data_IF_912431303391
#
_entry.id   IF_912431303391
#
_cell.length_a   1.000
_cell.length_b   1.000
_cell.length_c   1.000
_cell.angle_alpha   90.00
_cell.angle_beta   90.00
_cell.angle_gamma   90.00
#
_symmetry.space_group_name_H-M   'P 1'
#
loop_
_entity.id
_entity.type
_entity.pdbx_description
1 polymer ?
#
# COMPACT_ATOMS: atom_id res chain seq x y z
N UNK A 1 21.07 -2.23 19.31
CA UNK A 1 20.60 -2.04 17.65
C UNK A 1 19.01 -2.41 17.84
N UNK A 2 17.80 -1.64 18.16
CA UNK A 2 16.69 -2.67 18.18
C UNK A 2 16.12 -2.59 16.35
N UNK A 3 16.13 -3.15 16.01
CA UNK A 3 15.23 -3.76 14.87
C UNK A 3 13.82 -3.58 15.23
N UNK A 4 12.98 -2.43 14.84
CA UNK A 4 11.67 -2.34 15.22
C UNK A 4 10.89 -2.97 14.01
N UNK A 5 10.65 -4.28 14.43
CA UNK A 5 9.84 -5.19 13.56
C UNK A 5 8.47 -4.42 13.11
N UNK A 6 8.33 -3.90 11.91
CA UNK A 6 7.10 -2.86 11.44
C UNK A 6 6.09 -3.50 12.10
N UNK A 7 5.01 -3.32 12.77
CA UNK A 7 3.61 -2.55 13.33
C UNK A 7 2.80 -3.94 13.21
N UNK A 8 2.25 -4.70 14.10
CA UNK A 8 1.73 -5.69 13.83
C UNK A 8 0.39 -5.53 13.26
N UNK A 9 -0.09 -5.41 12.02
CA UNK A 9 -1.26 -6.00 11.07
C UNK A 9 -2.24 -4.88 11.47
N UNK A 10 -2.23 -4.29 12.33
CA UNK A 10 -3.06 -3.08 12.45
C UNK A 10 -3.76 -2.15 10.86
N UNK A 11 -4.77 -1.30 10.85
CA UNK A 11 -5.46 -0.60 9.68
C UNK A 11 -4.38 0.78 10.05
N UNK A 12 -3.60 1.09 9.45
CA UNK A 12 -2.83 2.45 9.15
C UNK A 12 -4.48 3.56 9.85
N UNK A 13 -3.73 4.32 10.97
CA UNK A 13 -4.39 5.72 10.53
C UNK A 13 -4.18 6.90 9.85
N UNK A 14 -4.97 7.94 10.06
CA UNK A 14 -5.30 8.92 9.20
C UNK A 14 -3.89 9.56 8.61
N UNK A 15 -3.21 9.83 10.08
CA UNK A 15 -1.22 10.44 9.97
C UNK A 15 -0.61 9.67 9.25
N UNK A 16 -0.65 8.17 9.63
CA UNK A 16 0.06 6.82 9.18
C UNK A 16 -0.33 6.92 7.53
N UNK A 17 -1.57 6.71 7.27
CA UNK A 17 -1.78 6.70 5.79
C UNK A 17 -0.96 8.18 4.99
N UNK A 18 -1.07 9.69 5.36
CA UNK A 18 -0.66 10.80 4.65
C UNK A 18 0.76 10.66 4.72
N UNK A 19 1.97 10.09 5.51
CA UNK A 19 3.28 10.05 6.07
C UNK A 19 3.51 8.76 5.27
N UNK A 20 2.72 8.11 5.08
CA UNK A 20 3.14 6.29 4.17
C UNK A 20 3.00 6.74 2.86
N UNK A 21 1.97 7.79 2.28
CA UNK A 21 2.19 8.16 1.30
C UNK A 21 3.43 9.12 0.29
N UNK A 22 3.75 9.86 1.29
CA UNK A 22 5.50 10.76 1.21
C UNK A 22 6.62 9.30 1.52
N UNK A 23 6.64 8.75 2.20
CA UNK A 23 7.51 7.77 2.13
C UNK A 23 7.44 6.38 1.87
N UNK A 24 6.45 6.12 1.11
CA UNK A 24 6.57 4.66 0.33
C UNK A 24 7.23 4.64 -1.18
N UNK A 25 7.88 3.34 -1.27
CA UNK A 25 8.53 3.39 -2.42
C UNK A 25 7.46 3.28 -4.36
N UNK A 26 6.53 2.46 -3.46
CA UNK A 26 5.25 2.43 -4.27
C UNK A 26 3.96 2.82 -3.99
N UNK A 27 2.99 3.47 -4.95
CA UNK A 27 1.75 4.37 -4.53
C UNK A 27 0.54 3.24 -5.61
N UNK A 28 -0.25 2.20 -5.08
CA UNK A 28 -0.79 1.65 -6.31
C UNK A 28 -2.52 1.74 -5.69
N UNK A 29 -3.15 2.41 -6.78
CA UNK A 29 -4.86 2.52 -6.62
C UNK A 29 -5.07 1.14 -7.29
N UNK A 30 -6.23 0.16 -7.57
CA UNK A 30 -6.31 -0.71 -7.83
C UNK A 30 -7.70 -1.38 -7.09
N UNK A 31 -7.94 -2.41 -7.74
CA UNK A 31 -8.92 -3.22 -6.82
C UNK A 31 -8.04 -4.76 -7.01
N UNK A 32 -8.74 -5.09 -5.57
CA UNK A 32 -8.21 -7.04 -5.66
C UNK A 32 -8.60 -7.81 -6.33
N UNK A 33 -7.58 -8.22 -7.19
CA UNK A 33 -8.79 -9.39 -8.46
C UNK A 33 -8.64 -10.78 -7.42
N UNK A 34 -7.24 -11.02 -6.39
CA UNK A 34 -7.42 -12.09 -5.99
C UNK A 34 -6.24 -12.11 -4.75
N UNK A 35 -6.82 -12.79 -3.81
CA UNK A 35 -6.02 -13.44 -3.08
C UNK A 35 -5.62 -14.78 -2.47
N UNK A 36 -3.95 -15.07 -2.24
CA UNK A 36 -3.46 -16.24 -2.15
C UNK A 36 -2.99 -16.63 -0.79
N UNK A 37 -2.97 -17.09 -0.17
CA UNK A 37 -2.05 -17.40 1.46
C UNK A 37 -1.03 -18.39 1.44
N UNK A 38 -0.09 -18.46 0.72
CA UNK A 38 1.41 -19.07 1.10
C UNK A 38 1.95 -19.15 2.32
N UNK A 39 1.66 -20.67 2.83
CA UNK A 39 1.57 -20.72 4.18
C UNK A 39 3.64 -21.16 4.31
N UNK A 40 4.41 -21.62 3.15
CA UNK A 40 5.06 -22.00 3.19
C UNK A 40 5.84 -20.60 3.06
N UNK A 41 5.77 -19.78 2.54
CA UNK A 41 6.64 -18.31 2.65
C UNK A 41 6.06 -17.86 3.89
N UNK A 42 5.31 -18.01 4.57
CA UNK A 42 3.90 -16.99 5.57
C UNK A 42 4.00 -16.04 5.04
N UNK A 43 3.53 -15.59 4.09
CA UNK A 43 2.55 -14.41 2.74
C UNK A 43 1.60 -14.67 2.10
N UNK A 44 0.89 -13.30 2.91
CA UNK A 44 -0.50 -13.79 1.58
C UNK A 44 -0.38 -12.60 0.42
N UNK A 45 -0.41 -13.00 -0.70
CA UNK A 45 -0.26 -12.68 -2.23
C UNK A 45 -1.51 -12.04 -2.75
N UNK A 46 -1.61 -10.74 -2.66
CA UNK A 46 -2.55 -9.76 -3.39
C UNK A 46 -2.42 -9.42 -4.71
N UNK A 47 -3.18 -9.98 -5.79
CA UNK A 47 -3.15 -9.73 -6.96
C UNK A 47 -4.38 -8.37 -7.27
N UNK A 48 -3.90 -7.67 -7.66
CA UNK A 48 -4.30 -5.60 -7.78
C UNK A 48 -4.28 -6.13 -9.23
N UNK A 49 -5.93 -5.29 -10.02
CA UNK A 49 -5.99 -5.05 -10.73
C UNK A 49 -5.70 -3.65 -10.96
N UNK A 50 -4.69 -2.90 -11.34
CA UNK A 50 -4.42 -1.13 -11.30
C UNK A 50 -4.86 -0.36 -12.02
N UNK A 51 -5.54 0.78 -11.42
CA UNK A 51 -5.72 1.84 -11.87
C UNK A 51 -4.65 2.82 -12.37
N UNK A 52 -3.61 3.07 -11.47
CA UNK A 52 -2.70 4.01 -11.60
C UNK A 52 -1.69 3.43 -10.73
N UNK A 53 -0.38 3.64 -10.94
CA UNK A 53 0.30 3.64 -10.54
C UNK A 53 1.82 4.77 -10.33
N UNK A 54 1.87 4.84 -8.91
CA UNK A 54 3.40 5.81 -8.46
C UNK A 54 4.34 5.45 -8.11
N UNK A 55 5.88 5.54 -8.21
CA UNK A 55 6.78 4.73 -7.99
C UNK A 55 8.12 5.74 -7.91
N UNK A 56 8.38 5.32 -6.32
CA UNK A 56 9.97 6.61 -5.98
C UNK A 56 10.71 5.81 -5.97
N UNK A 57 10.94 5.14 -7.31
CA UNK A 57 12.25 4.32 -7.15
C UNK A 57 12.55 4.23 -8.90
N UNK A 58 14.30 3.94 -8.70
CA UNK A 58 14.71 3.58 -10.29
C UNK A 58 14.46 2.59 -10.77
N UNK A 59 14.14 1.24 -9.94
CA UNK A 59 13.64 -0.07 -10.78
C UNK A 59 13.11 -0.18 -11.08
N UNK A 60 12.28 0.67 -12.34
CA UNK A 60 11.41 0.58 -13.33
C UNK A 60 11.27 -1.14 -13.98
N UNK A 61 9.83 -1.68 -13.42
CA UNK A 61 8.89 -2.69 -14.56
C UNK A 61 7.77 -2.60 -14.28
N UNK A 62 6.93 -1.36 -13.40
CA UNK A 62 5.88 -1.50 -13.17
C UNK A 62 4.80 -0.40 -14.11
N UNK A 63 5.81 0.09 -14.47
CA UNK A 63 4.93 1.26 -15.80
C UNK A 63 3.92 0.44 -16.77
N UNK A 64 2.76 0.78 -16.89
CA UNK A 64 1.83 0.21 -17.60
C UNK A 64 1.51 -1.20 -16.82
N UNK A 65 1.63 -1.57 -16.18
CA UNK A 65 1.34 -2.87 -15.94
C UNK A 65 0.28 -3.49 -15.27
N UNK A 66 -0.89 -3.94 -15.71
CA UNK A 66 -2.23 -4.26 -15.65
C UNK A 66 -2.44 -5.19 -14.22
N UNK A 67 -1.56 -5.99 -13.87
CA UNK A 67 -1.62 -6.76 -12.85
C UNK A 67 -0.61 -6.37 -11.72
N UNK A 68 -0.61 -6.64 -10.74
CA UNK A 68 0.31 -6.51 -9.70
C UNK A 68 0.52 -7.30 -8.58
N UNK A 69 1.43 -8.28 -8.60
CA UNK A 69 1.83 -8.93 -7.15
C UNK A 69 1.88 -8.13 -6.15
N UNK A 70 0.94 -8.20 -4.72
CA UNK A 70 1.72 -7.35 -3.41
C UNK A 70 1.78 -8.38 -2.43
N UNK A 71 2.40 -8.11 -1.31
CA UNK A 71 2.83 -9.19 -0.27
C UNK A 71 2.48 -8.78 1.20
N UNK A 72 1.52 -9.57 2.17
CA UNK A 72 1.52 -8.87 3.18
C UNK A 72 2.00 -10.07 3.88
N UNK A 73 2.26 -10.01 5.38
CA UNK A 73 2.45 -11.44 6.24
C UNK A 73 0.95 -12.28 6.75
N UNK A 74 1.10 -13.24 6.48
CA UNK A 74 0.29 -13.96 7.03
C UNK A 74 -0.54 -13.82 8.44
N UNK A 75 0.33 -13.47 9.12
CA UNK A 75 -0.17 -13.78 10.53
C UNK A 75 -1.34 -12.40 10.68
N UNK A 76 -1.23 -11.45 9.42
CA UNK A 76 -2.21 -10.20 9.39
C UNK A 76 -3.59 -10.53 8.82
N UNK A 77 -4.09 -11.60 8.88
CA UNK A 77 -5.22 -12.27 8.42
C UNK A 77 -5.61 -11.41 7.26
N UNK A 78 -4.95 -11.32 5.83
CA UNK A 78 -5.10 -10.23 5.04
C UNK A 78 -7.10 -10.45 4.63
N UNK A 79 -7.92 -9.67 4.46
CA UNK A 79 -9.23 -10.30 3.64
C UNK A 79 -9.13 -9.02 2.59
N UNK A 80 -9.78 -9.72 1.42
CA UNK A 80 -10.10 -9.09 0.11
C UNK A 80 -11.29 -8.54 0.50
N UNK A 81 -10.99 -6.87 0.82
CA UNK A 81 -12.57 -6.22 0.20
C UNK A 81 -12.91 -6.09 -1.12
N UNK A 82 -14.03 -5.62 -1.09
CA UNK A 82 -14.79 -4.93 -2.16
C UNK A 82 -14.00 -4.02 -2.58
N UNK A 83 -14.49 -2.96 -3.47
CA UNK A 83 -13.70 -1.71 -3.84
C UNK A 83 -12.54 -1.31 -4.51
N UNK A 84 -12.31 0.29 -4.48
CA UNK A 84 -10.64 0.44 -4.89
C UNK A 84 -10.18 0.84 -3.49
N UNK A 85 -8.85 0.92 -3.84
CA UNK A 85 -7.47 1.23 -2.65
C UNK A 85 -6.90 1.87 -2.95
N UNK A 86 -6.37 2.65 -2.14
CA UNK A 86 -5.05 2.78 -2.63
C UNK A 86 -3.87 2.11 -1.58
N UNK A 87 -2.61 1.19 -2.37
CA UNK A 87 -1.94 0.41 -1.83
C UNK A 87 -0.77 1.73 -1.54
N UNK A 88 -0.22 1.60 -0.69
CA UNK A 88 1.19 2.07 -0.07
C UNK A 88 2.34 1.27 0.80
N UNK A 89 3.50 0.92 0.09
CA UNK A 89 4.00 -0.16 0.77
C UNK A 89 5.48 0.23 -0.21
N UNK A 90 6.82 -0.41 0.56
CA UNK A 90 8.08 -0.70 0.01
C UNK A 90 8.45 -1.92 -0.44
N UNK A 91 9.82 -1.46 -0.73
CA UNK A 91 10.43 -3.35 -1.78
C UNK A 91 11.11 -3.29 0.05
N UNK A 92 11.29 -4.73 -0.02
CA UNK A 92 12.17 -5.38 0.63
C UNK A 92 12.43 -6.78 0.31
N UNK A 93 13.86 -6.83 0.08
CA UNK A 93 14.19 -8.18 -0.86
C UNK A 93 14.31 -7.90 -1.77
N UNK A 94 13.66 -7.25 -2.78
CA UNK A 94 13.52 -7.60 -3.87
C UNK A 94 11.24 -8.24 -3.94
N UNK A 95 10.86 -8.02 -3.05
CA UNK A 95 9.65 -8.51 -2.84
C UNK A 95 8.88 -7.24 -2.31
N UNK A 96 7.48 -6.47 -2.77
CA UNK A 96 6.62 -5.15 -2.54
C UNK A 96 5.50 -5.44 -1.70
N UNK A 97 6.14 -5.29 -0.41
CA UNK A 97 5.23 -5.35 0.79
C UNK A 97 4.14 -4.48 0.89
N UNK A 98 2.90 -4.56 1.13
CA UNK A 98 2.13 -3.56 1.12
C UNK A 98 1.88 -2.80 2.86
N UNK A 99 1.85 -1.86 2.86
CA UNK A 99 1.71 -1.36 4.90
C UNK A 99 0.67 -1.00 5.22
N UNK A 100 -0.06 0.22 4.19
CA UNK A 100 -1.11 0.68 4.31
C UNK A 100 -1.70 0.34 2.78
N UNK A 101 -3.52 -0.18 3.33
CA UNK A 101 -4.53 -0.08 2.19
C UNK A 101 -5.98 0.69 2.36
N UNK A 102 -5.82 1.62 2.79
CA UNK A 102 -7.26 2.60 2.55
C UNK A 102 -7.75 2.34 1.63
N UNK A 103 -9.01 2.46 1.37
CA UNK A 103 -10.39 3.04 0.71
C UNK A 103 -10.02 4.20 -0.12
N UNK A 104 -10.49 4.25 -1.14
CA UNK A 104 -9.98 5.32 -2.23
C UNK A 104 -10.90 6.34 -1.69
N UNK A 105 -12.12 6.27 -1.38
CA UNK A 105 -13.09 6.78 -0.80
C UNK A 105 -12.58 7.72 0.67
N UNK A 106 -11.70 6.59 1.54
CA UNK A 106 -11.20 7.04 3.07
C UNK A 106 -9.70 8.46 2.64
N UNK A 107 -9.24 7.61 1.75
CA UNK A 107 -7.84 8.49 0.80
C UNK A 107 -8.49 10.26 0.29
N UNK A 108 -9.51 10.16 -0.61
CA UNK A 108 -9.58 11.25 -0.48
C UNK A 108 -10.33 12.26 0.44
N UNK A 109 -10.90 11.75 0.91
CA UNK A 109 -10.90 12.93 2.09
C UNK A 109 -10.14 12.76 3.26
N UNK A 110 -9.29 12.74 3.37
CA UNK A 110 -7.95 13.27 4.36
C UNK A 110 -7.10 13.77 3.68
N UNK A 111 -7.41 13.28 2.22
CA UNK A 111 -6.60 14.04 1.33
C UNK A 111 -6.18 15.70 1.33
N UNK A 112 -8.04 15.65 1.16
CA UNK A 112 -8.74 17.20 1.20
C UNK A 112 -8.46 17.66 2.32
N UNK A 113 -8.75 17.38 3.39
CA UNK A 113 -8.78 17.51 4.79
C UNK A 113 -6.99 18.47 4.88
N UNK A 114 -6.13 17.61 4.80
CA UNK A 114 -4.57 17.84 4.91
C UNK A 114 -4.38 19.20 3.96
N UNK A 115 -4.86 19.08 2.49
CA UNK A 115 -4.62 19.78 1.76
C UNK A 115 -5.45 21.44 2.33
N UNK A 116 -6.41 21.34 3.03
CA UNK A 116 -7.49 22.25 3.10
C UNK A 116 -6.41 23.14 4.47
N UNK A 117 -5.99 21.99 5.67
CA UNK A 117 -5.02 22.57 6.81
C UNK A 117 -4.00 23.06 6.51
N UNK A 118 -3.26 22.61 5.42
CA UNK A 118 -2.18 23.44 4.81
C UNK A 118 -0.81 21.72 5.85
N UNK A 119 -1.41 20.63 6.11
CA UNK A 119 -0.15 19.94 6.77
C UNK A 119 -0.09 18.60 6.15
N UNK A 120 0.33 18.80 4.39
CA UNK A 120 0.60 17.94 4.45
C UNK A 120 2.13 17.50 4.11
N UNK A 121 2.87 16.60 4.53
CA UNK A 121 4.08 16.54 4.67
C UNK A 121 5.10 16.40 2.89
N UNK A 122 4.13 16.35 2.11
CA UNK A 122 5.00 16.44 0.47
C UNK A 122 3.91 16.43 -0.37
N UNK A 123 3.81 16.63 -1.62
CA UNK A 123 2.86 17.18 -2.31
C UNK A 123 2.07 15.84 -2.59
N UNK A 124 0.59 16.17 -2.09
CA UNK A 124 -0.39 14.53 -2.27
C UNK A 124 -1.00 15.10 -3.62
N UNK A 125 -0.48 14.67 -4.74
CA UNK A 125 -1.08 14.46 -6.19
C UNK A 125 -2.30 13.02 -6.68
#
# INVERSE_FOLDING_TARGET
MGFKIFIECQPCSDEEILKSYCTSDFIIQGTVSALNHNVSTQTSELTIKTTSIKIDAPHKSWANVKYVTLHRPLKCGTKAGMGEFLFLGRWRLGHPIVHCAPRLSHWKEIRRKSLEAKTNLCQLD
#
